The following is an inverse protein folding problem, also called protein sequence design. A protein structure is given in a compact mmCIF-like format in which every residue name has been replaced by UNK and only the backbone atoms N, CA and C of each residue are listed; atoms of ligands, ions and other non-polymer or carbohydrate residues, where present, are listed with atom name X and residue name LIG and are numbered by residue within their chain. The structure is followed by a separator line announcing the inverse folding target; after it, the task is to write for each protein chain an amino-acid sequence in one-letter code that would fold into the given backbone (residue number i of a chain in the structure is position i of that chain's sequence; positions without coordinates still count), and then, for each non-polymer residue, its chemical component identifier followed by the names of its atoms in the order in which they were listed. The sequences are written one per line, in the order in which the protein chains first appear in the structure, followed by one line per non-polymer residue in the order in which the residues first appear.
data_IF_070707099023
#
_entry.id   IF_070707099023
#
_cell.length_a   1.000
_cell.length_b   1.000
_cell.length_c   1.000
_cell.angle_alpha   90.00
_cell.angle_beta   90.00
_cell.angle_gamma   90.00
#
_symmetry.space_group_name_H-M   'P 1'
#
loop_
_entity.id
_entity.type
_entity.pdbx_description
1 polymer ?
#
# COMPACT_ATOMS: atom_id res chain seq x y z
N UNK A 1 -2.21 -14.17 5.13
CA UNK A 1 -4.03 -13.93 4.00
C UNK A 1 -4.32 -14.69 5.12
N UNK A 2 -4.19 -14.68 6.57
CA UNK A 2 -5.36 -15.40 7.47
C UNK A 2 -6.57 -14.29 7.58
N UNK A 3 -7.66 -14.73 6.66
CA UNK A 3 -8.72 -13.75 6.85
C UNK A 3 -9.90 -14.83 6.48
N UNK A 4 -11.12 -14.68 7.66
CA UNK A 4 -12.66 -15.20 7.35
C UNK A 4 -13.44 -14.15 6.73
N UNK A 5 -13.16 -13.13 6.50
CA UNK A 5 -13.74 -12.08 5.33
C UNK A 5 -13.21 -11.72 3.96
N UNK A 6 -14.22 -11.38 2.70
CA UNK A 6 -13.62 -10.57 1.64
C UNK A 6 -12.49 -9.62 2.11
N UNK A 7 -11.55 -9.65 1.04
CA UNK A 7 -10.78 -9.10 0.89
C UNK A 7 -10.04 -8.59 -0.12
N UNK A 8 -9.15 -7.46 -0.59
CA UNK A 8 -8.36 -7.28 -1.42
C UNK A 8 -6.97 -6.92 -1.67
N UNK A 9 -6.61 -6.26 -2.51
CA UNK A 9 -5.46 -5.04 -2.85
C UNK A 9 -5.28 -4.31 -2.96
N UNK A 10 -4.72 -3.16 -2.80
CA UNK A 10 -4.52 -1.80 -2.97
C UNK A 10 -3.16 -1.52 -4.44
N UNK A 11 -3.55 -1.44 -5.11
CA UNK A 11 -3.01 -1.45 -6.64
C UNK A 11 -2.34 -0.26 -7.51
N UNK A 12 -1.97 0.16 -7.28
CA UNK A 12 -1.12 1.59 -7.99
C UNK A 12 -0.19 1.29 -9.17
N UNK A 13 0.24 -0.01 -9.42
CA UNK A 13 0.71 -0.11 -10.71
C UNK A 13 2.37 -0.24 -10.04
N UNK A 14 2.91 0.59 -9.39
CA UNK A 14 3.85 0.59 -8.77
C UNK A 14 4.54 -0.90 -8.56
N UNK A 15 5.62 -0.74 -8.07
CA UNK A 15 6.77 -1.99 -8.05
C UNK A 15 6.38 -2.44 -6.26
N UNK A 16 6.01 -2.02 -5.39
CA UNK A 16 5.60 -2.43 -4.24
C UNK A 16 4.29 -2.95 -4.10
N UNK A 17 3.13 -1.97 -4.62
CA UNK A 17 1.83 -2.76 -5.02
C UNK A 17 1.89 -4.12 -5.40
N UNK A 18 2.53 -3.84 -6.87
CA UNK A 18 2.04 -4.90 -7.80
C UNK A 18 2.78 -6.54 -6.89
N UNK A 19 4.12 -6.04 -6.10
CA UNK A 19 4.41 -7.53 -5.67
C UNK A 19 4.22 -7.68 -4.50
N UNK A 20 2.95 -7.35 -3.53
CA UNK A 20 1.83 -7.77 -2.91
C UNK A 20 0.98 -8.17 -3.45
N UNK A 21 0.69 -7.71 -4.67
CA UNK A 21 -0.59 -8.15 -5.26
C UNK A 21 -0.43 -9.43 -6.17
N UNK A 22 0.95 -9.58 -6.51
CA UNK A 22 1.50 -10.98 -7.37
C UNK A 22 1.56 -11.85 -6.22
N UNK A 23 2.10 -11.99 -5.09
CA UNK A 23 2.08 -12.97 -3.97
C UNK A 23 0.61 -13.18 -2.96
N UNK A 24 0.01 -12.11 -3.01
CA UNK A 24 -1.60 -12.38 -2.49
C UNK A 24 -2.41 -13.22 -3.58
N UNK A 25 -2.03 -13.08 -4.85
CA UNK A 25 -2.74 -13.64 -5.42
C UNK A 25 -2.34 -15.01 -6.01
N UNK A 26 -0.86 -15.43 -6.13
CA UNK A 26 0.05 -16.21 -5.38
C UNK A 26 -1.07 -17.59 -4.45
N UNK A 27 -1.10 -17.13 -3.28
CA UNK A 27 -1.68 -17.63 -2.06
C UNK A 27 -3.20 -17.51 -2.39
N UNK A 28 -4.03 -16.95 -2.87
CA UNK A 28 -5.71 -16.78 -2.96
C UNK A 28 -6.36 -17.71 -2.96
N UNK A 29 -5.75 -19.01 -3.75
CA UNK A 29 -6.38 -19.64 -4.62
C UNK A 29 -7.17 -20.87 -3.48
N UNK A 30 -6.10 -21.09 -2.79
CA UNK A 30 -6.29 -21.92 -1.61
C UNK A 30 -6.35 -22.02 -0.53
N UNK A 31 -6.98 -23.10 0.74
CA UNK A 31 -6.57 -22.79 1.98
C UNK A 31 -5.64 -22.66 2.61
N UNK A 32 -4.71 -22.31 3.43
CA UNK A 32 -3.52 -22.65 4.12
C UNK A 32 -3.73 -24.25 4.92
N UNK A 33 -4.68 -24.29 5.78
CA UNK A 33 -5.30 -24.73 6.89
C UNK A 33 -5.18 -26.46 6.27
N UNK A 34 -5.57 -26.09 5.05
CA UNK A 34 -6.20 -27.51 4.32
C UNK A 34 -4.91 -28.17 3.26
N UNK A 35 -3.60 -27.63 3.62
CA UNK A 35 -2.44 -27.75 2.99
C UNK A 35 -2.65 -27.67 1.35
N UNK A 36 -3.45 -26.77 0.83
CA UNK A 36 -3.90 -26.53 -0.16
C UNK A 36 -4.65 -27.37 -0.81
N UNK A 37 -5.47 -28.19 -0.05
CA UNK A 37 -6.01 -29.48 -1.12
C UNK A 37 -7.56 -28.59 -1.34
N UNK A 38 -8.03 -27.69 -0.39
CA UNK A 38 -9.52 -27.39 -0.77
C UNK A 38 -9.12 -25.61 -1.84
N UNK A 39 -10.44 -25.28 -2.31
CA UNK A 39 -10.71 -24.20 -3.08
C UNK A 39 -10.94 -22.84 -1.57
N UNK A 40 -10.05 -22.06 -1.89
CA UNK A 40 -10.58 -20.61 -0.68
C UNK A 40 -11.88 -20.18 -0.93
N UNK A 41 -12.37 -20.30 0.34
CA UNK A 41 -13.60 -19.27 0.08
C UNK A 41 -13.97 -18.28 -0.27
N UNK A 42 -12.84 -17.41 -0.82
CA UNK A 42 -13.07 -16.16 -1.80
C UNK A 42 -11.87 -16.14 -2.78
N UNK A 43 -12.26 -17.02 -3.74
CA UNK A 43 -11.18 -17.73 -5.03
C UNK A 43 -11.01 -16.48 -5.76
N UNK A 44 -11.96 -15.38 -5.82
CA UNK A 44 -11.20 -14.42 -6.89
C UNK A 44 -10.74 -13.21 -6.08
N UNK A 45 -9.60 -12.65 -6.35
CA UNK A 45 -8.74 -11.52 -5.59
C UNK A 45 -8.90 -9.81 -6.46
N UNK A 46 -9.87 -9.40 -5.76
CA UNK A 46 -9.96 -7.80 -5.82
C UNK A 46 -8.81 -6.68 -5.76
N UNK A 47 -8.86 -6.39 -6.76
CA UNK A 47 -7.74 -5.03 -6.81
C UNK A 47 -8.46 -3.61 -6.64
N UNK A 48 -7.68 -2.45 -6.24
CA UNK A 48 -8.67 -1.02 -6.10
C UNK A 48 -7.38 -0.49 -5.96
N UNK A 49 -7.82 0.51 -7.31
CA UNK A 49 -7.01 2.13 -7.45
C UNK A 49 -8.28 2.95 -7.54
N UNK A 50 -7.02 4.00 -7.23
CA UNK A 50 -7.74 5.44 -6.66
C UNK A 50 -7.06 6.55 -7.61
N UNK A 51 -7.67 7.16 -8.30
CA UNK A 51 -7.19 8.23 -8.94
C UNK A 51 -8.17 9.27 -10.12
N UNK A 52 -7.62 10.55 -10.16
CA UNK A 52 -8.03 11.50 -11.13
C UNK A 52 -8.67 10.83 -12.26
N UNK A 53 -10.00 10.86 -13.31
CA UNK A 53 -9.76 10.50 -14.48
C UNK A 53 -8.38 10.83 -15.40
N UNK A 54 -8.33 9.89 -16.11
CA UNK A 54 -6.66 9.99 -17.17
C UNK A 54 -5.35 9.69 -16.42
N UNK A 55 -5.55 9.51 -14.87
CA UNK A 55 -4.19 9.35 -14.15
C UNK A 55 -3.44 7.81 -14.55
N UNK A 56 -2.03 8.46 -14.40
CA UNK A 56 -0.48 7.17 -15.43
C UNK A 56 -1.15 6.16 -14.54
N UNK A 57 -1.13 6.63 -13.11
CA UNK A 57 -1.12 5.12 -12.72
C UNK A 57 -2.43 4.47 -12.55
N UNK A 58 -3.60 4.76 -13.17
CA UNK A 58 -4.47 3.95 -13.17
C UNK A 58 -4.35 2.93 -14.32
N UNK A 59 -3.70 3.45 -15.13
CA UNK A 59 -3.13 2.73 -16.60
C UNK A 59 -2.36 1.38 -15.87
N UNK A 60 -1.29 2.01 -15.43
CA UNK A 60 -0.55 1.01 -14.64
C UNK A 60 -1.02 0.01 -13.79
N UNK A 61 -2.02 0.47 -13.11
CA UNK A 61 -2.40 -0.57 -12.21
C UNK A 61 -3.43 -1.71 -13.04
N UNK A 62 -4.07 -1.45 -14.01
CA UNK A 62 -5.04 -1.70 -14.82
C UNK A 62 -4.29 -3.09 -15.74
N UNK A 63 -2.99 -2.19 -15.97
CA UNK A 63 -1.72 -3.69 -16.53
C UNK A 63 -1.31 -4.45 -15.79
N UNK A 64 -0.95 -4.35 -14.85
CA UNK A 64 -0.74 -5.32 -13.81
C UNK A 64 -2.38 -5.85 -13.24
N UNK A 65 -3.02 -5.54 -13.04
CA UNK A 65 -4.43 -6.21 -12.77
C UNK A 65 -4.61 -7.56 -13.64
N UNK A 66 -4.28 -6.89 -15.17
CA UNK A 66 -4.87 -8.15 -16.49
C UNK A 66 -3.58 -8.62 -16.51
N UNK A 67 -2.11 -8.92 -16.10
CA UNK A 67 -1.19 -9.73 -15.92
C UNK A 67 -1.63 -10.47 -14.79
N UNK A 68 -2.02 -10.35 -13.34
CA UNK A 68 -2.21 -11.20 -12.26
C UNK A 68 -3.96 -11.74 -12.56
N UNK A 69 -4.62 -11.57 -13.55
CA UNK A 69 -5.99 -12.04 -13.65
C UNK A 69 -6.71 -11.18 -12.21
N UNK A 70 -6.33 -10.60 -11.41
CA UNK A 70 -7.48 -9.94 -10.74
C UNK A 70 -8.78 -9.36 -10.83
N UNK A 71 -10.05 -9.30 -10.48
CA UNK A 71 -11.31 -8.31 -10.16
C UNK A 71 -10.77 -6.57 -10.23
N UNK A 72 -10.15 -6.20 -11.10
CA UNK A 72 -9.85 -4.78 -10.95
C UNK A 72 -11.01 -3.81 -10.75
N UNK A 73 -10.65 -2.85 -9.75
CA UNK A 73 -11.62 -1.41 -9.79
C UNK A 73 -11.15 -0.51 -9.59
N UNK A 74 -11.21 0.38 -11.05
CA UNK A 74 -10.53 1.64 -11.23
C UNK A 74 -11.67 2.36 -9.84
N UNK A 75 -11.62 3.46 -9.13
CA UNK A 75 -12.54 4.36 -8.42
C UNK A 75 -11.78 5.67 -8.33
N UNK A 76 -12.96 6.52 -9.42
CA UNK A 76 -12.33 7.87 -10.15
C UNK A 76 -13.21 8.60 -8.95
N UNK A 77 -12.72 9.85 -8.76
CA UNK A 77 -13.13 10.65 -7.76
C UNK A 77 -13.09 12.32 -8.75
N UNK A 78 -13.54 13.34 -8.45
CA UNK A 78 -13.58 14.75 -9.36
C UNK A 78 -12.95 15.60 -8.05
N UNK A 79 -12.07 16.65 -8.48
CA UNK A 79 -11.72 17.52 -7.46
C UNK A 79 -12.47 17.54 -6.82
N UNK A 80 -13.50 17.99 -6.94
CA UNK A 80 -14.73 18.93 -5.75
C UNK A 80 -14.96 17.93 -4.97
N UNK A 81 -15.41 16.58 -5.50
CA UNK A 81 -15.38 15.48 -4.46
C UNK A 81 -14.21 15.40 -3.34
N UNK A 82 -12.94 15.37 -4.07
CA UNK A 82 -11.58 15.33 -2.87
C UNK A 82 -11.61 17.01 -1.88
N UNK A 83 -11.94 17.77 -2.42
CA UNK A 83 -12.20 19.48 -1.24
C UNK A 83 -13.33 19.07 -0.13
N UNK A 84 -14.54 18.72 -0.72
CA UNK A 84 -15.42 18.54 0.16
C UNK A 84 -15.36 17.12 1.17
N UNK A 85 -14.74 16.21 0.71
CA UNK A 85 -14.40 15.50 2.04
C UNK A 85 -13.07 15.99 2.99
N UNK A 86 -12.32 16.46 2.50
CA UNK A 86 -11.30 17.44 3.46
C UNK A 86 -11.22 17.81 5.03
N UNK A 87 -12.72 17.96 5.24
CA UNK A 87 -13.00 18.28 6.49
C UNK A 87 -13.28 16.67 7.58
N UNK A 88 -13.82 16.05 6.68
CA UNK A 88 -14.30 14.61 7.40
C UNK A 88 -12.79 13.93 7.25
N UNK A 89 -12.23 13.86 6.26
CA UNK A 89 -10.89 13.41 6.42
C UNK A 89 -9.67 13.72 7.66
N UNK A 90 -10.18 15.17 7.53
CA UNK A 90 -9.24 15.76 8.81
C UNK A 90 -10.00 15.05 10.30
N UNK A 91 -11.23 15.11 10.57
CA UNK A 91 -11.75 14.55 11.80
C UNK A 91 -11.05 13.25 11.89
N UNK A 92 -11.41 12.11 10.65
CA UNK A 92 -10.92 10.85 10.92
C UNK A 92 -9.41 10.70 10.92
N UNK A 93 -8.51 11.40 10.61
CA UNK A 93 -6.79 11.35 10.74
C UNK A 93 -6.52 12.03 11.43
N UNK A 94 -7.35 12.62 12.54
CA UNK A 94 -6.91 13.43 14.05
C UNK A 94 -5.52 14.53 13.37
N UNK A 95 -5.21 14.73 12.27
CA UNK A 95 -3.65 15.61 12.19
C UNK A 95 -4.33 17.20 11.37
N UNK A 96 -3.56 18.25 11.08
CA UNK A 96 -3.26 19.26 10.16
C UNK A 96 -2.26 19.26 9.47
N UNK A 97 -1.35 18.23 9.39
CA UNK A 97 -0.34 18.06 8.31
C UNK A 97 -0.96 17.84 7.06
N UNK A 98 -0.34 18.96 6.05
CA UNK A 98 -0.70 18.92 4.44
C UNK A 98 -0.33 17.68 3.99
N UNK A 99 0.36 17.08 4.24
CA UNK A 99 0.62 15.76 3.10
C UNK A 99 0.04 14.86 3.83
N UNK A 100 -0.24 14.40 4.87
CA UNK A 100 -0.95 13.47 5.55
C UNK A 100 -2.98 13.72 4.85
N UNK A 101 -3.22 14.59 5.01
CA UNK A 101 -4.84 14.86 4.50
C UNK A 101 -4.71 14.36 3.04
N UNK A 102 -3.67 15.39 2.27
CA UNK A 102 -3.68 15.21 0.93
C UNK A 102 -3.46 13.77 0.76
N UNK A 103 -2.62 13.17 1.04
CA UNK A 103 -2.45 11.71 0.48
C UNK A 103 -4.01 10.76 1.29
N UNK A 104 -4.48 10.86 2.43
CA UNK A 104 -5.40 10.71 2.82
C UNK A 104 -6.68 10.30 2.24
N UNK A 105 -6.81 12.07 1.52
CA UNK A 105 -8.37 12.30 0.95
C UNK A 105 -8.58 10.76 -0.28
N UNK A 106 -7.80 10.99 -1.33
CA UNK A 106 -8.06 9.31 -2.19
C UNK A 106 -8.22 8.44 -1.25
N UNK A 107 -7.63 7.74 -0.16
CA UNK A 107 -7.84 6.61 0.26
C UNK A 107 -9.19 6.42 1.04
N UNK A 108 -9.39 7.53 1.80
CA UNK A 108 -10.69 7.94 2.45
C UNK A 108 -12.18 7.77 1.35
N UNK A 109 -12.05 8.17 0.42
CA UNK A 109 -12.89 8.03 -0.76
C UNK A 109 -13.13 7.09 -1.45
N UNK A 110 -11.93 6.07 -1.52
CA UNK A 110 -11.66 4.50 -2.35
C UNK A 110 -11.99 3.86 -1.23
N UNK A 111 -12.06 3.89 0.27
CA UNK A 111 -12.74 3.21 1.25
C UNK A 111 -14.02 2.90 1.36
N UNK A 112 -14.71 4.04 1.20
CA UNK A 112 -16.12 4.27 1.24
C UNK A 112 -16.26 3.27 -0.39
N UNK A 113 -15.84 3.28 -1.08
CA UNK A 113 -16.20 2.44 -1.93
C UNK A 113 -15.99 1.07 -1.89
N UNK A 114 -14.96 0.60 -1.36
CA UNK A 114 -14.23 -0.76 -0.93
C UNK A 114 -15.44 -1.24 -0.29
N UNK A 115 -15.65 -0.49 0.60
CA UNK A 115 -16.90 -0.70 1.89
C UNK A 115 -18.70 -1.32 1.16
N UNK A 116 -18.91 -0.53 0.17
CA UNK A 116 -19.97 -0.77 -0.57
C UNK A 116 -19.83 -1.70 -1.49
N UNK A 117 -18.37 -2.82 -1.64
CA UNK A 117 -18.77 -3.99 -2.18
C UNK A 117 -18.70 -4.99 -1.15
N UNK A 118 -18.82 -4.75 -0.22
CA UNK A 118 -18.41 -5.73 0.87
C UNK A 118 -17.50 -6.29 1.33
N UNK A 119 -16.18 -5.89 1.08
CA UNK A 119 -14.87 -6.29 1.15
C UNK A 119 -14.36 -4.82 2.09
N UNK A 120 -13.67 -6.17 3.36
CA UNK A 120 -13.48 -5.48 4.90
C UNK A 120 -11.78 -5.41 5.05
N UNK A 121 -11.24 -5.89 4.43
CA UNK A 121 -9.85 -6.15 4.69
C UNK A 121 -8.56 -5.91 2.85
N UNK A 122 -8.13 -5.27 2.97
CA UNK A 122 -7.10 -4.42 2.30
C UNK A 122 -5.75 -4.89 2.67
N UNK A 123 -4.99 -5.62 1.36
CA UNK A 123 -3.65 -5.23 1.66
C UNK A 123 -2.93 -4.45 1.20
N UNK A 124 -1.93 -3.43 1.24
CA UNK A 124 -1.22 -2.29 0.72
C UNK A 124 0.85 -2.33 1.01
N UNK A 125 1.16 -2.03 -0.12
CA UNK A 125 2.20 -1.79 0.31
C UNK A 125 3.52 -0.87 0.47
N UNK A 126 2.28 -0.31 1.43
CA UNK A 126 2.64 0.63 2.31
C UNK A 126 4.03 0.62 3.57
N UNK A 127 4.77 1.26 3.68
CA UNK A 127 6.34 0.60 4.31
C UNK A 127 7.57 0.33 3.57
N UNK A 128 7.18 -0.17 2.28
CA UNK A 128 8.41 -0.70 1.51
C UNK A 128 9.50 0.59 0.97
N UNK A 129 8.99 2.03 0.65
CA UNK A 129 9.64 3.09 0.92
C UNK A 129 10.96 3.11 1.93
N UNK A 130 10.30 3.17 2.89
CA UNK A 130 10.72 3.33 4.22
C UNK A 130 11.89 2.30 4.52
N UNK A 131 11.55 1.01 3.93
CA UNK A 131 12.26 -0.32 4.13
C UNK A 131 13.71 -0.16 3.32
N UNK A 132 13.47 -0.02 1.98
CA UNK A 132 14.18 0.21 0.92
C UNK A 132 14.38 1.23 -0.04
N UNK A 133 14.37 2.66 0.88
CA UNK A 133 15.17 3.98 0.65
C UNK A 133 13.95 4.72 -0.64
N UNK A 134 12.62 4.34 -0.99
CA UNK A 134 12.08 4.25 -2.48
C UNK A 134 11.85 5.35 -2.75
N UNK A 135 11.95 6.84 -1.57
CA UNK A 135 11.62 8.30 -1.87
C UNK A 135 13.06 8.64 -2.76
N UNK A 136 13.12 9.66 -4.00
CA UNK A 136 13.99 10.94 -4.51
C UNK A 136 14.88 10.90 -3.80
N UNK A 137 14.83 12.11 -2.07
CA UNK A 137 15.31 12.06 -1.74
C UNK A 137 16.62 10.97 -1.08
N UNK A 138 16.26 9.57 -1.15
CA UNK A 138 17.72 8.96 -0.48
C UNK A 138 18.55 8.80 -1.21
N UNK A 139 18.33 9.53 -2.64
CA UNK A 139 19.78 9.78 -4.01
C UNK A 139 20.98 10.40 -3.26
N UNK A 140 20.37 11.87 -2.10
CA UNK A 140 21.37 12.20 -1.44
C UNK A 140 22.00 11.85 -0.27
N UNK A 141 21.72 10.36 0.22
CA UNK A 141 22.27 10.11 1.09
C UNK A 141 24.23 9.81 0.51
N UNK A 142 25.16 10.52 1.73
CA UNK A 142 26.42 10.47 1.27
C UNK A 142 27.34 8.74 1.66
N UNK A 143 26.74 7.94 2.06
CA UNK A 143 27.05 6.90 1.95
C UNK A 143 25.99 5.81 3.02
N UNK A 144 26.17 4.59 2.54
CA UNK A 144 25.79 3.75 3.25
C UNK A 144 24.60 3.27 4.97
N UNK A 145 25.65 4.06 5.48
CA UNK A 145 25.56 3.78 7.34
C UNK A 145 24.35 5.44 7.77
N UNK A 146 24.67 6.42 6.39
CA UNK A 146 23.78 7.28 6.82
C UNK A 146 22.16 6.89 6.18
N UNK A 147 22.34 6.39 5.14
CA UNK A 147 21.33 5.48 4.31
C UNK A 147 20.14 4.65 5.41
N UNK A 148 21.31 3.86 5.83
CA UNK A 148 20.46 3.28 7.04
C UNK A 148 19.67 3.89 8.33
N UNK A 149 20.75 4.37 9.00
CA UNK A 149 20.28 5.50 10.15
C UNK A 149 19.14 6.30 9.63
N UNK A 150 18.72 6.64 8.07
CA UNK A 150 17.84 7.36 7.77
C UNK A 150 16.66 6.64 7.67
N UNK A 151 16.28 5.15 7.28
CA UNK A 151 15.40 4.77 7.13
C UNK A 151 14.84 3.79 8.35
N UNK A 152 15.89 3.75 9.27
CA UNK A 152 15.73 3.42 10.49
C UNK A 152 14.39 4.55 10.93
N UNK A 153 15.26 5.87 11.10
CA UNK A 153 14.47 6.96 11.62
C UNK A 153 13.05 7.07 10.99
N UNK A 154 12.93 6.57 9.71
CA UNK A 154 11.56 7.02 9.10
C UNK A 154 10.90 5.95 9.47
N UNK A 155 11.15 4.72 9.58
CA UNK A 155 9.96 3.93 10.31
C UNK A 155 9.87 3.53 11.69
N UNK A 156 10.58 4.28 12.35
CA UNK A 156 10.05 4.84 13.52
C UNK A 156 9.33 5.45 14.17
N UNK A 157 9.37 6.68 13.27
CA UNK A 157 8.48 7.62 12.62
C UNK A 157 6.97 7.51 12.04
N UNK A 158 7.36 5.89 11.64
CA UNK A 158 6.26 6.10 10.34
C UNK A 158 4.46 5.84 10.54
N UNK A 159 4.48 5.30 12.35
CA UNK A 159 3.24 5.32 13.10
C UNK A 159 2.26 6.74 13.17
N UNK A 160 3.38 7.69 13.02
CA UNK A 160 2.48 9.18 12.79
C UNK A 160 2.44 9.53 11.42
N UNK A 161 2.55 9.28 10.83
CA UNK A 161 2.86 9.61 9.44
C UNK A 161 1.47 8.72 8.02
N UNK A 162 2.53 7.95 7.30
CA UNK A 162 1.78 6.84 6.38
C UNK A 162 0.90 5.82 7.12
N UNK A 163 1.33 5.18 8.16
CA UNK A 163 0.95 4.37 8.70
C UNK A 163 -0.22 4.80 9.39
N UNK A 164 -0.46 6.12 10.33
CA UNK A 164 -1.78 6.79 10.93
C UNK A 164 -2.77 6.88 9.81
N UNK A 165 -1.94 7.68 8.52
CA UNK A 165 -3.26 8.02 7.30
C UNK A 165 -3.37 6.87 6.69
N UNK A 166 -2.72 5.48 6.64
CA UNK A 166 -3.70 4.22 5.81
C UNK A 166 -4.41 3.88 6.84
N UNK A 167 -4.61 3.50 7.89
CA UNK A 167 -5.08 2.91 9.15
C UNK A 167 -6.20 3.81 9.23
N UNK A 168 -5.94 5.09 9.81
CA UNK A 168 -7.46 5.90 10.10
C UNK A 168 -8.35 6.37 8.53
N UNK A 169 -7.53 6.76 7.68
CA UNK A 169 -8.63 6.88 6.38
C UNK A 169 -9.36 5.98 5.84
N UNK A 170 -8.90 4.73 6.02
CA UNK A 170 -9.65 3.53 5.95
C UNK A 170 -10.81 2.76 6.91
N UNK A 171 -10.25 2.95 8.15
CA UNK A 171 -10.81 2.52 9.45
C UNK A 171 -12.17 3.30 9.44
N UNK A 172 -11.99 4.58 8.61
CA UNK A 172 -13.28 5.80 8.90
C UNK A 172 -14.66 5.07 8.25
N UNK A 173 -14.50 4.17 6.96
CA UNK A 173 -15.10 3.09 6.87
C UNK A 173 -15.17 1.62 7.24
N UNK A 174 -14.67 1.65 8.38
CA UNK A 174 -14.84 0.06 8.72
C UNK A 174 -13.95 -0.83 7.98
N UNK A 175 -12.64 -0.41 7.22
CA UNK A 175 -11.85 -1.21 5.77
C UNK A 175 -10.38 -1.52 6.87
N UNK A 176 -10.37 -2.62 6.99
CA UNK A 176 -8.98 -2.88 8.05
C UNK A 176 -7.63 -3.05 6.93
N UNK A 177 -7.01 -2.20 6.54
CA UNK A 177 -5.37 -2.29 6.25
C UNK A 177 -3.94 -2.79 6.29
N UNK A 178 -3.49 -3.84 5.61
CA UNK A 178 -2.63 -4.80 6.27
C UNK A 178 -1.04 -4.42 5.46
N UNK A 179 -0.31 -4.47 5.91
CA UNK A 179 0.88 -4.11 5.64
C UNK A 179 1.98 -4.79 5.71
N UNK A 180 2.07 -5.49 4.82
CA UNK A 180 3.21 -7.02 5.09
C UNK A 180 4.74 -6.60 5.04
N UNK A 181 4.68 -5.32 4.21
CA UNK A 181 6.21 -4.90 4.59
C UNK A 181 6.76 -4.52 6.29
N UNK A 182 5.82 -4.15 7.02
CA UNK A 182 6.28 -3.63 8.50
C UNK A 182 5.77 -4.93 9.06
N UNK A 183 5.77 -6.10 8.87
CA UNK A 183 5.29 -7.11 9.62
C UNK A 183 7.01 -7.23 10.15
N UNK A 184 6.82 -7.69 11.22
CA UNK A 184 8.44 -7.72 12.49
C UNK A 184 9.55 -8.89 11.58
N UNK A 185 9.16 -9.92 11.47
CA UNK A 185 10.04 -11.08 10.67
C UNK A 185 10.22 -10.49 9.32
N UNK A 186 9.51 -9.79 8.87
CA UNK A 186 9.90 -9.33 7.16
C UNK A 186 10.83 -8.58 7.52
N UNK A 187 10.42 -6.98 8.29
CA UNK A 187 11.71 -5.89 9.01
C UNK A 187 12.97 -6.62 9.14
N UNK A 188 13.23 -7.92 10.43
CA UNK A 188 14.31 -8.36 10.71
C UNK A 188 15.10 -8.97 9.59
N UNK A 189 14.38 -9.34 8.76
CA UNK A 189 15.44 -9.53 7.39
C UNK A 189 15.89 -8.85 6.56
N UNK A 190 15.10 -7.55 5.97
CA UNK A 190 14.85 -6.32 5.15
C UNK A 190 15.91 -5.55 6.01
N UNK A 191 16.04 -5.14 7.12
CA UNK A 191 16.82 -4.50 7.99
C UNK A 191 18.28 -4.95 8.06
N UNK A 192 18.48 -6.23 7.94
CA UNK A 192 20.34 -6.95 8.00
C UNK A 192 20.76 -6.51 7.05
N UNK A 193 19.76 -6.79 5.31
CA UNK A 193 20.58 -6.48 4.23
C UNK A 193 21.38 -5.12 4.30
N UNK A 194 22.64 -5.99 3.51
CA UNK A 194 24.20 -4.62 3.23
C UNK A 194 23.26 -3.38 2.75
N UNK A 195 22.94 -2.56 3.43
CA UNK A 195 22.38 -0.82 3.46
C UNK A 195 23.47 -0.45 2.10
N UNK A 196 24.57 -0.93 1.62
CA UNK A 196 25.30 -0.87 0.04
C UNK A 196 24.63 -1.42 -0.84
N UNK A 197 23.91 -2.04 -0.32
CA UNK A 197 23.21 -2.61 -2.04
C UNK A 197 21.80 -2.34 -1.88
N UNK A 198 21.40 -1.24 -1.23
CA UNK A 198 19.80 -0.11 -0.84
C UNK A 198 20.46 0.45 -1.66
N UNK A 199 21.58 1.33 -1.34
CA UNK A 199 22.40 2.93 -2.25
C UNK A 199 21.54 2.69 -3.43
N UNK A 200 21.04 3.72 -3.74
CA UNK A 200 21.01 4.29 -5.26
C UNK A 200 21.83 5.49 -5.71
N UNK A 201 21.82 5.28 -6.83
CA UNK A 201 23.49 6.39 -7.60
C UNK A 201 24.27 5.32 -8.78
N UNK A 202 25.05 5.97 -9.19
CA UNK A 202 25.65 5.24 -10.52
C UNK A 202 24.69 4.63 -11.19
N UNK A 203 23.70 5.65 -11.75
CA UNK A 203 22.86 4.61 -13.09
C UNK A 203 21.27 3.72 -12.37
N UNK A 204 21.83 3.21 -11.02
CA UNK A 204 20.70 2.61 -10.22
C UNK A 204 19.36 3.57 -9.83
N UNK A 205 18.48 2.99 -10.26
CA UNK A 205 17.23 3.89 -9.83
C UNK A 205 17.04 3.30 -8.07
N UNK A 206 16.20 4.02 -7.34
CA UNK A 206 15.62 3.21 -6.18
C UNK A 206 14.92 1.83 -6.09
N UNK A 207 14.84 1.10 -4.97
CA UNK A 207 14.90 -0.26 -5.31
C UNK A 207 14.97 -1.18 -6.20
N UNK A 208 16.60 -1.11 -6.74
CA UNK A 208 16.83 -1.64 -8.22
C UNK A 208 17.37 -3.36 -7.61
#
# INVERSE_FOLDING_TARGET
LMSDVPYGVLLSGGLDSSIISAITKKYAARRVEDQERSEAWWPQLHSFAVGLPGSPDLKAAQEVANHLGTVHHEIHFTVQEGLDAIRDVIYHIETYDVTTIRASTPMYLMSRKIKAMGIKMVLSGEGSDEVFGGYLYFHKAPNAKELHEETVRKLLALHMYDCARANKAMSAWGVEARVPFLDKKFLDVAMRINPQDKMCGNGKMEKH
#
